data_IF_224844257220
#
_entry.id   IF_224844257220
#
_cell.length_a   1.000
_cell.length_b   1.000
_cell.length_c   1.000
_cell.angle_alpha   90.00
_cell.angle_beta   90.00
_cell.angle_gamma   90.00
#
_symmetry.space_group_name_H-M   'P 1'
#
loop_
_entity.id
_entity.type
_entity.pdbx_description
1 polymer ?
#
# COMPACT_ATOMS: atom_id res chain seq x y z
N UNK A 1 11.77 12.73 -2.32
CA UNK A 1 11.35 13.08 -1.39
C UNK A 1 12.45 14.26 -0.64
N UNK A 2 13.03 14.43 -0.31
CA UNK A 2 13.80 15.40 0.36
C UNK A 2 14.10 14.96 2.05
N UNK A 3 14.74 15.72 2.34
CA UNK A 3 15.26 15.68 4.05
C UNK A 3 14.31 15.80 4.80
N UNK A 4 13.79 14.61 5.81
CA UNK A 4 12.81 14.50 6.45
C UNK A 4 11.90 14.59 6.25
N UNK A 5 10.83 14.15 5.35
CA UNK A 5 9.42 13.86 4.31
C UNK A 5 8.66 14.06 5.37
N UNK A 6 8.23 13.28 6.22
CA UNK A 6 7.47 14.03 7.60
C UNK A 6 7.35 15.12 8.23
N UNK A 7 8.73 15.32 8.74
CA UNK A 7 9.17 16.94 9.13
C UNK A 7 8.28 18.14 7.81
N UNK A 8 8.50 17.57 6.75
CA UNK A 8 8.08 18.50 5.61
C UNK A 8 6.71 18.56 5.76
N UNK A 9 6.09 17.65 5.74
CA UNK A 9 4.35 17.22 5.59
C UNK A 9 3.88 18.21 7.17
N UNK A 10 4.28 18.02 8.04
CA UNK A 10 3.81 18.34 9.54
C UNK A 10 3.62 20.07 9.11
N UNK A 11 5.17 20.22 8.79
CA UNK A 11 5.13 21.91 8.92
C UNK A 11 4.12 22.47 7.74
N UNK A 12 3.95 22.16 6.43
CA UNK A 12 3.21 22.38 5.42
C UNK A 12 1.60 21.95 5.87
N UNK A 13 1.53 21.57 6.40
CA UNK A 13 0.15 21.14 7.45
C UNK A 13 -0.09 22.67 8.51
N UNK A 14 0.69 23.01 8.85
CA UNK A 14 0.18 24.42 9.60
C UNK A 14 0.88 24.05 11.10
N UNK A 15 1.03 22.13 11.43
CA UNK A 15 1.68 22.32 12.83
C UNK A 15 2.63 23.13 13.23
N UNK A 16 2.99 23.58 14.75
CA UNK A 16 3.77 24.39 15.13
C UNK A 16 5.29 23.63 15.21
N UNK A 17 5.88 24.34 15.16
CA UNK A 17 7.92 23.91 14.80
C UNK A 17 8.16 23.02 16.12
N UNK A 18 7.23 23.04 17.21
CA UNK A 18 7.89 22.20 18.41
C UNK A 18 7.03 20.95 17.77
N UNK A 19 6.79 20.97 16.65
CA UNK A 19 5.89 19.37 17.09
C UNK A 19 6.91 18.03 16.55
N UNK A 20 7.41 17.22 17.29
CA UNK A 20 8.02 15.96 16.44
C UNK A 20 7.66 15.30 15.79
N UNK A 21 8.36 15.03 14.29
CA UNK A 21 8.24 14.15 13.32
C UNK A 21 9.11 13.33 12.93
N UNK A 22 8.97 12.02 12.55
CA UNK A 22 10.16 10.96 12.38
C UNK A 22 9.10 10.52 10.98
N UNK A 23 10.53 9.97 10.29
CA UNK A 23 9.68 9.48 8.88
C UNK A 23 10.74 7.78 8.83
N UNK A 24 9.67 7.01 9.09
CA UNK A 24 10.01 4.87 8.89
C UNK A 24 9.95 4.63 7.31
N UNK A 25 10.47 3.80 7.51
CA UNK A 25 10.43 3.14 6.03
C UNK A 25 10.22 1.31 6.60
N UNK A 26 9.26 1.03 5.91
CA UNK A 26 9.02 -0.69 5.88
C UNK A 26 8.29 -0.88 4.32
N UNK A 27 8.84 -0.24 3.70
CA UNK A 27 8.40 -0.39 2.25
C UNK A 27 6.68 -0.20 2.19
N UNK A 28 5.77 -1.85 1.48
CA UNK A 28 4.57 -1.51 1.82
C UNK A 28 3.76 -1.40 2.89
N UNK A 29 4.59 -1.53 3.83
CA UNK A 29 4.15 -1.79 5.50
C UNK A 29 4.05 -0.47 6.23
N UNK A 30 4.73 0.43 5.47
CA UNK A 30 5.43 1.75 6.16
C UNK A 30 3.69 2.46 7.01
N UNK A 31 3.20 2.82 6.40
CA UNK A 31 1.99 3.74 6.49
C UNK A 31 1.22 2.68 7.75
N UNK A 32 0.87 1.94 7.48
CA UNK A 32 0.32 0.62 8.94
C UNK A 32 1.28 0.64 10.04
N UNK A 33 2.57 0.35 9.78
CA UNK A 33 3.49 0.49 11.03
C UNK A 33 3.79 1.80 11.53
N UNK A 34 3.71 3.37 10.53
CA UNK A 34 3.85 4.46 11.54
C UNK A 34 2.34 4.00 12.29
N UNK A 35 1.07 3.90 12.03
CA UNK A 35 -0.63 3.67 12.94
C UNK A 35 -0.10 2.79 14.00
N UNK A 36 0.85 1.65 13.76
CA UNK A 36 0.91 1.28 15.11
C UNK A 36 1.85 1.29 16.10
N UNK A 37 3.05 2.21 15.25
CA UNK A 37 3.95 3.10 16.61
C UNK A 37 3.29 4.43 17.10
N UNK A 38 2.31 4.96 16.49
CA UNK A 38 1.69 5.99 17.33
C UNK A 38 0.35 5.48 18.11
N UNK A 39 0.18 4.31 17.89
CA UNK A 39 -0.73 3.65 18.63
C UNK A 39 0.25 3.06 20.15
N UNK A 40 1.05 2.70 20.32
CA UNK A 40 2.28 2.41 20.82
C UNK A 40 2.57 3.58 21.79
N UNK A 41 3.37 4.55 21.02
CA UNK A 41 3.43 5.87 21.95
C UNK A 41 2.52 6.40 22.62
N UNK A 42 1.27 6.28 21.95
CA UNK A 42 -0.12 7.04 23.12
C UNK A 42 -0.27 6.02 24.05
N UNK A 43 -0.31 4.71 23.85
CA UNK A 43 0.02 3.84 25.05
C UNK A 43 0.90 3.59 26.24
N UNK A 44 2.04 4.62 25.80
CA UNK A 44 3.13 4.46 26.60
C UNK A 44 3.41 6.27 27.28
N UNK A 45 2.36 6.49 27.04
CA UNK A 45 1.72 8.16 27.40
C UNK A 45 3.26 9.19 26.86
N UNK A 46 3.84 8.68 25.81
CA UNK A 46 4.87 9.80 25.30
C UNK A 46 4.02 10.76 24.30
N UNK A 47 3.09 10.38 24.04
CA UNK A 47 2.02 11.43 23.11
C UNK A 47 0.35 11.21 23.24
N UNK A 48 0.04 12.26 23.43
CA UNK A 48 -1.58 12.24 23.42
C UNK A 48 -2.46 12.04 22.18
N UNK A 49 -1.95 12.89 21.03
CA UNK A 49 -2.42 13.19 19.59
C UNK A 49 -1.11 13.08 19.05
N UNK A 50 -1.31 12.03 17.90
CA UNK A 50 -0.18 11.43 16.70
C UNK A 50 -0.71 11.52 15.47
N UNK A 51 -0.53 12.19 14.55
CA UNK A 51 -0.96 12.00 13.08
C UNK A 51 0.03 11.28 12.38
N UNK A 52 -0.43 9.94 12.30
CA UNK A 52 0.33 8.80 11.26
C UNK A 52 -0.01 8.33 10.23
N UNK A 53 0.94 8.26 9.01
CA UNK A 53 0.11 8.21 7.48
C UNK A 53 1.52 7.32 6.91
N UNK A 54 1.19 7.89 5.85
CA UNK A 54 1.90 7.26 4.03
C UNK A 54 1.76 8.32 3.28
N UNK A 55 3.02 8.10 2.90
CA UNK A 55 3.26 9.10 1.24
C UNK A 55 4.29 8.38 0.59
N UNK A 56 3.60 8.00 -0.82
CA UNK A 56 4.90 7.45 -1.74
C UNK A 56 4.81 8.68 -3.05
N UNK A 57 5.34 8.94 -3.72
CA UNK A 57 5.62 9.31 -5.30
C UNK A 57 6.33 8.70 -6.00
N UNK A 58 6.05 7.84 -6.87
CA UNK A 58 6.89 6.67 -7.10
C UNK A 58 7.32 7.35 -8.91
N UNK A 59 6.50 7.91 -9.25
CA UNK A 59 6.52 8.99 -10.55
C UNK A 59 7.30 10.02 -10.16
N UNK A 60 8.04 10.55 -9.42
CA UNK A 60 9.13 11.32 -9.11
C UNK A 60 10.27 10.41 -8.81
N UNK A 61 10.19 9.34 -8.18
CA UNK A 61 11.59 8.67 -8.23
C UNK A 61 12.96 8.50 -9.15
N UNK A 62 13.73 9.29 -8.21
CA UNK A 62 15.03 10.09 -9.27
C UNK A 62 15.66 9.04 -10.03
N UNK A 63 16.49 9.18 -10.65
CA UNK A 63 17.96 7.81 -11.65
C UNK A 63 18.92 7.95 -10.73
N UNK A 64 19.64 7.07 -11.10
CA UNK A 64 20.76 7.24 -9.35
C UNK A 64 21.96 6.90 -10.57
N UNK A 65 22.96 7.95 -10.48
CA UNK A 65 24.46 7.63 -10.54
C UNK A 65 25.15 6.83 -9.67
N UNK A 66 25.21 5.48 -9.76
CA UNK A 66 25.82 4.97 -8.28
C UNK A 66 27.44 5.30 -8.11
N UNK A 67 28.35 5.30 -9.10
CA UNK A 67 29.59 5.93 -8.92
C UNK A 67 30.18 7.33 -9.52
N UNK A 68 28.83 7.99 -9.16
CA UNK A 68 29.01 10.10 -9.54
C UNK A 68 29.89 10.50 -8.31
N UNK A 69 29.74 9.80 -7.26
CA UNK A 69 30.48 10.57 -6.28
C UNK A 69 31.73 10.25 -6.19
N UNK A 70 32.42 9.22 -6.36
CA UNK A 70 33.84 8.31 -6.55
C UNK A 70 34.33 9.12 -8.02
N UNK A 71 33.63 9.32 -9.16
CA UNK A 71 33.75 9.72 -10.27
C UNK A 71 33.72 8.59 -10.98
N UNK A 72 32.96 9.02 -12.35
CA UNK A 72 33.09 7.77 -13.64
C UNK A 72 34.83 8.26 -14.34
N UNK A 73 35.38 7.25 -14.32
CA UNK A 73 36.87 7.24 -14.89
C UNK A 73 36.98 6.56 -16.79
N UNK A 74 37.25 5.69 -16.94
CA UNK A 74 37.54 4.70 -17.65
C UNK A 74 36.27 3.86 -18.34
N UNK A 75 35.62 4.49 -18.99
CA UNK A 75 34.40 2.82 -19.38
C UNK A 75 33.35 3.46 -19.50
N UNK A 76 32.40 2.69 -19.16
CA UNK A 76 31.10 2.86 -19.49
C UNK A 76 30.41 3.19 -17.89
N UNK A 77 28.88 3.76 -17.54
CA UNK A 77 28.34 3.52 -16.28
C UNK A 77 27.24 3.33 -16.62
N UNK A 78 26.48 2.46 -15.44
CA UNK A 78 24.91 2.34 -15.16
C UNK A 78 24.19 3.34 -14.98
N UNK A 79 22.71 3.87 -15.44
CA UNK A 79 21.67 4.84 -14.25
C UNK A 79 20.62 3.29 -13.94
N UNK A 80 20.68 3.45 -12.51
CA UNK A 80 19.78 3.30 -11.92
C UNK A 80 18.31 3.99 -11.58
N UNK A 81 17.37 3.15 -11.56
CA UNK A 81 15.86 3.79 -11.37
C UNK A 81 15.99 3.34 -10.04
N UNK A 82 15.66 4.56 -8.87
CA UNK A 82 15.66 4.67 -7.62
C UNK A 82 14.21 3.39 -7.29
N UNK A 83 13.00 3.89 -8.03
CA UNK A 83 12.35 2.79 -7.79
C UNK A 83 12.41 1.16 -7.91
N UNK A 84 13.00 0.96 -8.57
CA UNK A 84 13.70 -0.03 -8.89
C UNK A 84 14.44 -0.92 -7.47
N UNK A 85 15.77 -0.41 -7.76
CA UNK A 85 16.90 -0.41 -6.95
C UNK A 85 16.53 -0.13 -5.38
N UNK A 86 15.63 0.19 -4.56
CA UNK A 86 15.50 0.39 -3.36
C UNK A 86 13.95 0.02 -3.36
N UNK A 87 13.25 -0.25 -4.42
CA UNK A 87 11.63 -0.32 -3.50
C UNK A 87 11.06 -1.92 -4.48
N UNK A 88 11.69 -2.46 -5.58
CA UNK A 88 11.14 -2.92 -6.29
C UNK A 88 11.69 -4.53 -6.57
N UNK A 89 13.03 -4.51 -6.62
CA UNK A 89 14.20 -5.57 -6.61
C UNK A 89 14.69 -5.79 -5.41
N UNK A 90 14.96 -7.44 -4.86
CA UNK A 90 15.04 -7.51 -3.83
C UNK A 90 16.56 -7.78 -3.59
N UNK A 91 17.32 -6.57 -2.88
CA UNK A 91 19.04 -6.64 -1.88
C UNK A 91 19.59 -7.47 -2.31
N UNK A 92 19.47 -8.98 -2.06
CA UNK A 92 20.13 -9.70 -2.03
C UNK A 92 20.49 -10.70 -3.19
N UNK A 93 19.67 -10.33 -3.73
CA UNK A 93 19.30 -11.48 -5.69
C UNK A 93 19.35 -10.47 -6.62
N UNK A 94 19.03 -9.71 -6.57
CA UNK A 94 18.39 -8.40 -7.80
C UNK A 94 17.41 -8.82 -8.24
N UNK A 95 16.42 -10.22 -8.12
CA UNK A 95 14.93 -10.65 -8.27
C UNK A 95 14.13 -8.86 -8.67
N UNK A 96 13.39 -8.91 -9.51
CA UNK A 96 11.75 -8.43 -9.11
C UNK A 96 10.99 -8.92 -8.47
N UNK A 97 10.35 -8.06 -7.52
CA UNK A 97 9.09 -8.74 -6.30
C UNK A 97 8.07 -9.34 -7.25
N UNK A 98 7.43 -9.24 -8.46
CA UNK A 98 6.19 -9.85 -9.32
C UNK A 98 7.76 -10.75 -9.96
N UNK A 99 8.67 -11.46 -9.86
CA UNK A 99 9.04 -12.69 -9.97
C UNK A 99 8.95 -13.70 -8.98
N UNK A 100 9.21 -13.03 -7.75
CA UNK A 100 8.64 -13.94 -6.15
C UNK A 100 7.21 -14.46 -6.20
N UNK A 101 6.31 -13.36 -6.65
CA UNK A 101 4.74 -13.30 -7.02
C UNK A 101 4.48 -14.62 -7.87
N UNK A 102 5.23 -14.57 -8.91
CA UNK A 102 5.09 -15.76 -10.07
C UNK A 102 5.59 -17.09 -9.35
N UNK A 103 6.51 -16.91 -8.71
CA UNK A 103 7.01 -18.22 -8.23
C UNK A 103 5.99 -18.68 -7.33
N UNK A 104 5.85 -18.24 -6.68
CA UNK A 104 4.27 -18.21 -5.16
C UNK A 104 2.78 -18.31 -5.79
N UNK A 105 2.57 -17.88 -7.09
CA UNK A 105 1.18 -18.33 -7.70
C UNK A 105 1.30 -19.82 -8.31
N UNK A 106 2.94 -19.54 -8.84
CA UNK A 106 2.79 -21.21 -9.18
C UNK A 106 2.62 -22.38 -8.16
N UNK A 107 3.44 -22.56 -7.05
CA UNK A 107 3.49 -23.12 -5.80
C UNK A 107 2.37 -23.40 -5.42
N UNK A 108 1.33 -22.35 -5.31
CA UNK A 108 -0.28 -22.55 -5.18
C UNK A 108 -1.04 -22.91 -5.75
N UNK A 109 -0.70 -22.63 -6.96
CA UNK A 109 -1.05 -23.46 -8.56
C UNK A 109 -2.27 -22.52 -8.66
N UNK A 110 -2.46 -21.41 -8.79
CA UNK A 110 -3.17 -20.07 -9.14
C UNK A 110 -3.04 -20.15 -10.57
N UNK A 111 -4.04 -20.01 -10.63
CA UNK A 111 -4.28 -20.20 -12.66
C UNK A 111 -4.71 -18.52 -13.24
N UNK A 112 -4.40 -18.26 -14.33
CA UNK A 112 -4.02 -17.12 -15.02
C UNK A 112 -5.38 -16.31 -15.27
N UNK A 113 -6.70 -17.12 -15.40
CA UNK A 113 -8.41 -16.97 -14.82
C UNK A 113 -8.72 -16.90 -13.80
N UNK A 114 -8.23 -17.16 -12.80
CA UNK A 114 -8.45 -17.00 -11.46
C UNK A 114 -7.84 -15.67 -11.03
N UNK A 115 -6.69 -15.10 -11.25
CA UNK A 115 -6.13 -14.00 -10.81
C UNK A 115 -6.42 -13.02 -12.09
N UNK A 116 -7.26 -13.09 -13.19
CA UNK A 116 -7.65 -11.81 -13.73
C UNK A 116 -8.89 -11.63 -13.22
N UNK A 117 -10.00 -13.04 -13.10
CA UNK A 117 -10.97 -12.53 -12.33
C UNK A 117 -11.40 -11.81 -11.10
N UNK A 118 -10.34 -12.28 -10.29
CA UNK A 118 -9.91 -10.87 -8.94
C UNK A 118 -10.07 -9.66 -9.15
N UNK A 119 -8.52 -9.51 -10.42
CA UNK A 119 -8.40 -8.51 -10.97
C UNK A 119 -9.69 -7.52 -11.11
N UNK A 120 -10.44 -8.10 -12.09
CA UNK A 120 -11.89 -7.65 -12.97
C UNK A 120 -12.92 -7.51 -11.58
N UNK A 121 -12.84 -7.91 -10.39
CA UNK A 121 -13.99 -8.16 -9.47
C UNK A 121 -13.02 -6.65 -8.55
N UNK A 122 -12.15 -6.55 -8.39
CA UNK A 122 -11.44 -5.01 -8.26
C UNK A 122 -11.65 -4.38 -8.56
N UNK A 123 -11.37 -4.22 -10.16
CA UNK A 123 -11.62 -3.09 -10.81
C UNK A 123 -12.83 -2.81 -10.85
N UNK A 124 -14.01 -3.41 -10.68
CA UNK A 124 -15.51 -3.25 -10.66
C UNK A 124 -15.77 -2.75 -9.14
N UNK A 125 -15.75 -3.23 -8.44
CA UNK A 125 -15.73 -2.51 -7.17
C UNK A 125 -15.23 -1.18 -6.89
N UNK A 126 -14.33 -1.36 -7.31
CA UNK A 126 -13.62 -0.14 -7.29
C UNK A 126 -14.21 1.37 -8.22
N UNK A 127 -14.74 1.00 -9.65
CA UNK A 127 -15.50 1.81 -10.40
C UNK A 127 -16.79 2.17 -9.42
N UNK A 128 -17.07 0.91 -9.05
CA UNK A 128 -18.65 1.43 -8.10
C UNK A 128 -18.12 2.11 -7.24
N UNK A 129 -17.44 2.19 -6.57
CA UNK A 129 -16.88 2.43 -5.13
C UNK A 129 -17.10 4.11 -5.43
N UNK A 130 -16.21 4.77 -6.33
CA UNK A 130 -15.82 5.72 -7.12
C UNK A 130 -17.23 6.25 -7.71
N UNK A 131 -18.36 5.92 -7.98
CA UNK A 131 -19.25 6.57 -8.57
C UNK A 131 -20.37 6.59 -7.91
N UNK A 132 -20.34 5.63 -6.66
CA UNK A 132 -21.60 5.68 -5.31
C UNK A 132 -20.69 7.06 -4.66
N UNK A 133 -19.73 7.51 -4.60
CA UNK A 133 -19.11 8.62 -3.69
C UNK A 133 -18.67 7.66 -2.32
N UNK A 134 -18.14 6.40 -2.15
CA UNK A 134 -17.94 5.63 -1.19
C UNK A 134 -16.49 6.39 -0.50
N UNK A 135 -15.83 7.07 -1.07
CA UNK A 135 -14.63 7.79 -0.95
C UNK A 135 -15.06 9.01 -0.70
N UNK A 136 -15.52 9.60 -0.81
CA UNK A 136 -15.95 10.80 -0.89
C UNK A 136 -15.50 11.87 0.81
N UNK A 137 -15.55 11.07 1.46
CA UNK A 137 -15.33 10.91 2.77
C UNK A 137 -13.80 11.38 3.18
N UNK A 138 -13.16 10.74 2.70
CA UNK A 138 -11.86 10.10 2.72
C UNK A 138 -10.36 11.20 1.94
N UNK A 139 -11.16 11.51 1.00
CA UNK A 139 -10.52 11.97 -0.23
C UNK A 139 -10.72 13.57 0.08
N UNK A 140 -8.72 14.10 0.00
CA UNK A 140 -8.94 15.50 -0.25
C UNK A 140 -8.11 15.82 -1.53
N UNK A 141 -8.99 16.82 -2.35
CA UNK A 141 -8.52 17.01 -3.52
C UNK A 141 -7.51 17.86 -3.69
N UNK A 142 -6.65 17.77 -4.37
CA UNK A 142 -5.38 18.43 -5.03
C UNK A 142 -5.23 18.57 -6.14
N UNK A 143 -4.41 20.38 -6.32
CA UNK A 143 -4.45 21.13 -7.28
C UNK A 143 -2.96 20.75 -7.64
N UNK A 144 -2.85 20.19 -8.83
CA UNK A 144 -1.80 20.50 -9.65
C UNK A 144 -1.62 21.17 -10.50
N UNK A 145 -0.56 22.34 -10.70
CA UNK A 145 -0.28 23.56 -11.88
C UNK A 145 0.88 22.50 -13.03
N UNK A 146 -0.25 22.42 -13.75
CA UNK A 146 0.38 22.66 -14.93
C UNK A 146 0.39 23.42 -16.30
N UNK A 147 1.38 23.46 -17.12
CA UNK A 147 1.63 24.27 -18.35
C UNK A 147 0.28 24.99 -19.07
N UNK A 148 -0.83 24.15 -18.82
CA UNK A 148 -2.09 24.89 -19.02
C UNK A 148 -3.16 25.23 -18.27
N UNK A 149 -2.71 25.37 -17.10
CA UNK A 149 -3.65 26.14 -16.08
C UNK A 149 -3.23 24.77 -14.97
N UNK A 150 -4.13 25.11 -13.76
CA UNK A 150 -4.48 24.34 -12.49
C UNK A 150 -5.60 23.22 -12.89
N UNK A 151 -5.33 21.94 -12.40
CA UNK A 151 -5.72 20.77 -12.39
C UNK A 151 -6.98 19.91 -10.89
N UNK A 152 -7.53 20.04 -10.95
CA UNK A 152 -7.87 19.56 -8.95
C UNK A 152 -8.01 18.07 -9.86
N UNK A 153 -7.25 17.27 -8.71
CA UNK A 153 -7.63 15.49 -8.80
C UNK A 153 -7.94 15.81 -7.19
N UNK A 154 -9.42 14.87 -7.81
CA UNK A 154 -10.47 14.83 -6.74
C UNK A 154 -10.95 12.88 -7.24
N UNK A 155 -10.23 12.55 -7.66
CA UNK A 155 -11.01 10.69 -8.15
C UNK A 155 -9.85 9.72 -8.51
N UNK A 156 -9.81 9.13 -8.73
CA UNK A 156 -8.72 7.68 -8.93
C UNK A 156 -9.21 7.48 -10.48
N UNK A 157 -7.76 8.16 -11.19
CA UNK A 157 -8.13 7.76 -12.79
C UNK A 157 -8.11 6.58 -12.85
N UNK A 158 -7.11 5.26 -12.44
CA UNK A 158 -6.80 4.17 -12.69
C UNK A 158 -8.04 3.54 -13.25
N UNK A 159 -9.11 3.22 -11.89
CA UNK A 159 -10.42 2.02 -12.53
C UNK A 159 -10.79 2.41 -13.89
N UNK A 160 -10.99 3.81 -14.13
CA UNK A 160 -11.58 4.41 -15.87
C UNK A 160 -10.46 4.60 -17.03
N UNK A 161 -8.94 4.17 -16.53
CA UNK A 161 -8.44 4.05 -17.34
C UNK A 161 -8.26 2.58 -17.80
N UNK A 162 -8.70 1.32 -17.00
CA UNK A 162 -8.95 0.10 -17.50
C UNK A 162 -9.71 -0.32 -18.85
N UNK A 163 -9.25 -1.23 -19.29
CA UNK A 163 -10.69 -1.88 -19.87
C UNK A 163 -10.43 -3.62 -19.73
N UNK A 164 -11.95 -4.32 -19.41
CA UNK A 164 -12.16 -5.12 -18.63
C UNK A 164 -11.97 -6.39 -19.95
N UNK A 165 -11.83 -5.70 -20.75
CA UNK A 165 -12.09 -6.88 -22.10
C UNK A 165 -10.80 -7.23 -22.37
N UNK A 166 -9.91 -6.67 -22.67
CA UNK A 166 -8.88 -6.50 -22.64
C UNK A 166 -7.93 -7.43 -21.64
N UNK A 167 -7.77 -7.87 -20.59
CA UNK A 167 -7.52 -8.11 -19.01
C UNK A 167 -6.95 -9.62 -19.59
N UNK A 168 -8.04 -10.21 -20.18
CA UNK A 168 -7.44 -11.62 -20.48
C UNK A 168 -6.11 -11.88 -21.31
N UNK A 169 -6.40 -11.14 -22.51
CA UNK A 169 -4.96 -10.52 -24.06
C UNK A 169 -3.28 -10.34 -23.09
N UNK A 170 -3.75 -9.57 -21.67
CA UNK A 170 -2.70 -9.14 -21.49
C UNK A 170 -1.53 -10.21 -21.37
N UNK A 171 -0.15 -10.06 -21.69
CA UNK A 171 0.96 -10.00 -22.22
C UNK A 171 1.69 -10.83 -20.49
N UNK A 172 1.98 -12.11 -19.97
CA UNK A 172 2.70 -12.27 -18.46
C UNK A 172 3.86 -11.12 -18.64
N UNK A 173 4.19 -10.11 -17.11
CA UNK A 173 5.01 -9.94 -17.30
C UNK A 173 6.50 -9.88 -16.73
N UNK A 174 6.60 -11.42 -16.12
CA UNK A 174 7.33 -11.80 -14.86
C UNK A 174 8.31 -13.18 -15.96
N UNK A 175 7.23 -13.92 -15.97
CA UNK A 175 7.72 -15.27 -16.99
C UNK A 175 7.42 -15.08 -18.29
N UNK A 176 7.72 -15.93 -19.29
CA UNK A 176 6.88 -16.05 -20.13
C UNK A 176 5.81 -16.92 -20.61
N UNK A 177 5.73 -17.47 -19.60
CA UNK A 177 4.32 -18.18 -19.57
C UNK A 177 4.00 -18.16 -18.17
N UNK A 178 3.99 -16.94 -17.64
CA UNK A 178 3.97 -16.37 -16.81
C UNK A 178 2.15 -15.97 -16.26
N UNK A 179 1.40 -15.79 -15.43
CA UNK A 179 0.47 -15.95 -15.00
C UNK A 179 -0.04 -14.18 -14.43
N UNK A 180 0.80 -13.66 -13.79
CA UNK A 180 1.31 -12.11 -13.72
C UNK A 180 0.83 -11.16 -14.68
N UNK A 181 0.14 -10.03 -14.84
CA UNK A 181 -0.14 -9.36 -16.09
C UNK A 181 0.02 -8.07 -15.31
N UNK A 182 0.13 -6.92 -15.84
CA UNK A 182 -0.46 -5.33 -15.54
C UNK A 182 -1.70 -5.36 -14.61
N UNK A 183 -2.75 -6.01 -14.78
CA UNK A 183 -3.86 -5.86 -15.02
C UNK A 183 -4.04 -6.87 -13.13
N UNK A 184 -3.53 -7.46 -12.85
CA UNK A 184 -3.31 -8.55 -11.46
C UNK A 184 -2.22 -8.13 -11.01
N UNK A 185 -1.51 -7.31 -10.93
CA UNK A 185 -0.49 -6.69 -10.19
C UNK A 185 -1.09 -5.08 -9.94
N UNK A 186 -0.49 -4.91 -9.02
CA UNK A 186 -0.33 -3.70 -8.26
C UNK A 186 0.10 -2.22 -9.70
N UNK A 187 -0.51 -1.55 -9.56
CA UNK A 187 -0.14 0.06 -10.58
C UNK A 187 1.42 0.90 -9.94
N UNK A 188 2.15 1.30 -10.06
CA UNK A 188 3.28 2.39 -10.03
C UNK A 188 2.19 3.81 -9.67
N UNK A 189 1.97 4.11 -8.73
CA UNK A 189 1.06 5.26 -8.28
C UNK A 189 1.64 6.14 -6.91
N UNK A 190 0.67 7.41 -6.78
CA UNK A 190 1.45 8.51 -6.31
C UNK A 190 0.33 8.85 -5.32
N UNK A 191 0.67 8.89 -4.21
CA UNK A 191 -0.51 8.62 -3.37
C UNK A 191 -0.18 8.78 -1.38
N UNK A 192 -0.95 9.68 -0.86
CA UNK A 192 -0.89 9.84 0.48
C UNK A 192 -2.24 9.65 1.24
N UNK A 193 -1.70 9.54 2.34
CA UNK A 193 -2.74 9.06 3.33
C UNK A 193 -2.56 9.42 4.84
N UNK A 194 -3.03 10.08 5.73
CA UNK A 194 -3.32 10.55 7.32
C UNK A 194 -4.21 9.54 8.50
N UNK A 195 -3.84 9.51 9.38
CA UNK A 195 -5.24 9.42 10.26
C UNK A 195 -4.69 10.40 11.69
N UNK A 196 -5.65 10.56 12.13
CA UNK A 196 -5.02 11.43 13.69
C UNK A 196 -5.61 10.64 14.67
N UNK A 197 -4.80 9.79 15.28
CA UNK A 197 -4.73 8.92 16.62
C UNK A 197 -5.08 9.59 17.69
N UNK A 198 -5.32 9.29 18.87
CA UNK A 198 -5.69 9.49 20.04
C UNK A 198 -6.56 8.32 21.53
N UNK A 199 -6.06 8.36 22.66
CA UNK A 199 -6.78 8.28 23.74
C UNK A 199 -8.40 7.97 23.41
N UNK A 200 -8.72 6.87 23.84
CA UNK A 200 -10.38 7.14 24.24
C UNK A 200 -10.78 8.20 25.03
N UNK A 201 -10.00 8.19 26.41
CA UNK A 201 -9.71 9.14 27.54
C UNK A 201 -10.17 10.45 26.63
N UNK A 202 -8.67 10.78 26.26
CA UNK A 202 -8.40 11.88 25.59
C UNK A 202 -9.79 12.59 24.64
N UNK A 203 -10.10 11.59 23.42
CA UNK A 203 -11.33 11.97 22.41
C UNK A 203 -12.53 12.19 23.36
N UNK A 204 -12.56 11.43 24.55
CA UNK A 204 -14.05 12.01 25.31
C UNK A 204 -13.89 13.55 25.66
N UNK A 205 -12.75 13.41 26.25
CA UNK A 205 -12.63 14.81 26.90
C UNK A 205 -12.39 15.93 25.65
N UNK A 206 -12.22 15.71 24.82
CA UNK A 206 -12.28 16.87 23.41
C UNK A 206 -13.57 16.60 22.89
N UNK A 207 -14.46 15.93 23.29
CA UNK A 207 -16.06 16.05 22.73
C UNK A 207 -15.30 15.51 20.75
N UNK A 208 -14.39 14.69 20.97
CA UNK A 208 -14.49 13.99 19.77
C UNK A 208 -15.02 12.85 19.48
N UNK A 209 -15.56 12.33 18.51
CA UNK A 209 -16.00 11.15 18.19
C UNK A 209 -15.05 9.85 16.96
N UNK A 210 -14.74 9.16 17.68
CA UNK A 210 -13.83 8.39 16.85
C UNK A 210 -14.32 7.44 15.98
N UNK A 211 -13.61 7.26 14.98
CA UNK A 211 -14.47 7.04 13.58
C UNK A 211 -13.97 5.33 14.13
N UNK A 212 -13.14 4.76 14.47
CA UNK A 212 -12.84 3.33 14.96
C UNK A 212 -11.89 3.08 15.93
N UNK A 213 -11.63 1.97 17.43
CA UNK A 213 -10.84 1.55 17.78
C UNK A 213 -9.77 0.49 17.11
N UNK A 214 -8.49 1.05 17.33
CA UNK A 214 -7.43 0.01 17.03
C UNK A 214 -7.18 -1.35 18.95
N UNK A 215 -8.04 -2.15 18.07
CA UNK A 215 -8.03 -3.46 19.10
C UNK A 215 -6.38 -4.16 19.14
N UNK A 216 -6.08 -4.10 18.42
CA UNK A 216 -4.19 -4.98 17.82
C UNK A 216 -4.00 -4.88 16.66
N UNK A 217 -2.78 -5.04 16.47
CA UNK A 217 -1.53 -4.88 15.51
C UNK A 217 -0.53 -6.05 15.78
N UNK A 218 -0.51 -6.31 14.63
CA UNK A 218 1.16 -7.84 14.62
C UNK A 218 2.16 -7.12 13.20
N UNK A 219 2.99 -8.02 13.44
CA UNK A 219 4.07 -7.57 12.30
C UNK A 219 4.29 -9.12 12.01
N UNK A 220 4.65 -10.00 10.84
CA UNK A 220 5.50 -10.72 10.58
C UNK A 220 6.53 -10.58 9.34
N UNK A 221 7.29 -10.77 9.51
CA UNK A 221 8.87 -11.27 9.12
C UNK A 221 8.79 -12.85 8.34
N UNK A 222 9.25 -12.75 7.36
CA UNK A 222 9.79 -14.36 7.10
C UNK A 222 11.39 -14.47 5.30
N UNK A 223 11.77 -15.08 4.65
CA UNK A 223 12.50 -15.13 3.65
C UNK A 223 11.82 -13.92 3.10
N UNK A 224 13.13 -13.06 1.82
CA UNK A 224 12.29 -12.02 1.38
C UNK A 224 11.70 -13.08 -0.04
N UNK A 225 12.34 -14.21 -0.46
CA UNK A 225 11.23 -14.80 -1.48
C UNK A 225 10.19 -15.12 -1.44
N UNK A 226 9.43 -15.49 -0.13
CA UNK A 226 8.22 -15.29 0.36
C UNK A 226 7.53 -14.27 0.70
N UNK A 227 8.03 -12.92 0.52
CA UNK A 227 7.00 -11.90 1.18
C UNK A 227 5.27 -11.78 0.39
N UNK A 228 5.18 -12.09 -0.45
CA UNK A 228 3.75 -12.28 -0.93
C UNK A 228 2.98 -13.04 0.11
N UNK A 229 3.00 -14.07 0.62
CA UNK A 229 2.49 -14.70 1.99
C UNK A 229 2.81 -14.03 3.13
N UNK A 230 3.55 -13.10 3.39
CA UNK A 230 3.53 -12.68 5.38
C UNK A 230 2.52 -11.88 5.43
N UNK A 231 1.28 -11.69 4.86
CA UNK A 231 0.27 -11.15 5.36
C UNK A 231 -0.74 -12.71 6.17
N UNK A 232 -0.48 -13.71 5.65
CA UNK A 232 -1.06 -14.79 6.68
C UNK A 232 -0.32 -14.46 7.40
N UNK A 233 1.11 -14.89 7.69
CA UNK A 233 1.12 -15.00 9.41
C UNK A 233 1.06 -13.61 10.45
N UNK A 234 0.78 -12.42 9.95
CA UNK A 234 0.55 -10.98 10.22
C UNK A 234 -1.22 -11.51 10.94
N UNK A 235 -2.36 -11.68 9.70
CA UNK A 235 -3.32 -12.29 10.17
C UNK A 235 -3.30 -13.44 11.02
N UNK A 236 -2.71 -14.36 11.40
CA UNK A 236 -2.73 -15.31 12.50
C UNK A 236 -2.24 -15.13 13.54
N UNK A 237 -1.64 -14.04 14.26
CA UNK A 237 -0.81 -13.06 14.94
C UNK A 237 -1.81 -12.43 15.56
N UNK A 238 -2.32 -11.03 14.64
CA UNK A 238 -3.41 -10.45 15.14
C UNK A 238 -4.83 -11.52 15.56
N UNK A 239 -5.17 -12.33 14.87
CA UNK A 239 -6.31 -13.36 15.46
C UNK A 239 -5.83 -13.86 16.94
N UNK A 240 -4.59 -14.58 17.21
CA UNK A 240 -4.47 -14.99 18.06
C UNK A 240 -4.29 -13.97 19.37
N UNK A 241 -4.14 -12.59 19.02
CA UNK A 241 -3.92 -11.64 20.41
C UNK A 241 -5.57 -11.24 20.19
N UNK A 242 -6.53 -11.08 19.29
CA UNK A 242 -7.72 -10.29 19.97
C UNK A 242 -8.51 -11.90 20.60
N UNK A 243 -7.86 -12.87 20.09
CA UNK A 243 -8.53 -14.01 20.70
C UNK A 243 -9.94 -14.38 19.43
N UNK A 244 -10.44 -13.31 18.02
CA UNK A 244 -11.37 -13.76 17.20
C UNK A 244 -11.47 -14.96 16.49
N UNK A 245 -12.33 -15.29 15.36
CA UNK A 245 -11.83 -16.30 14.53
C UNK A 245 -11.76 -15.30 13.56
N UNK A 246 -11.20 -16.12 12.22
CA UNK A 246 -11.83 -15.32 11.21
C UNK A 246 -13.20 -14.93 10.63
N UNK A 247 -13.87 -16.05 10.96
CA UNK A 247 -15.19 -15.62 10.50
C UNK A 247 -15.83 -14.51 11.07
N UNK A 248 -15.60 -14.01 12.84
CA UNK A 248 -16.13 -13.17 13.27
C UNK A 248 -15.93 -11.98 13.01
N UNK A 249 -14.76 -11.80 11.65
CA UNK A 249 -14.42 -10.51 11.06
C UNK A 249 -15.48 -9.98 9.83
N UNK A 250 -16.10 -9.31 10.28
CA UNK A 250 -17.44 -8.68 9.36
C UNK A 250 -16.76 -8.26 7.85
N UNK A 251 -15.36 -7.44 7.61
CA UNK A 251 -14.77 -6.89 6.30
C UNK A 251 -13.24 -6.79 6.57
N UNK A 252 -12.59 -7.07 5.38
CA UNK A 252 -11.22 -7.56 5.33
C UNK A 252 -10.66 -6.35 3.94
N UNK A 253 -9.29 -5.47 4.24
CA UNK A 253 -8.88 -4.90 3.68
C UNK A 253 -7.50 -5.22 3.98
N UNK A 254 -7.28 -5.68 2.57
CA UNK A 254 -5.77 -6.82 2.19
C UNK A 254 -5.19 -6.13 0.86
N UNK A 255 -3.85 -5.45 1.39
CA UNK A 255 -3.05 -4.87 -0.14
C UNK A 255 -3.34 -5.87 -1.09
N UNK A 256 -3.65 -5.31 -2.22
CA UNK A 256 -3.76 -6.36 -3.28
C UNK A 256 -2.32 -5.79 -4.25
N UNK A 257 -0.82 -6.09 -3.59
CA UNK A 257 0.18 -5.80 -4.20
C UNK A 257 0.33 -6.50 -5.63
N UNK A 258 -0.12 -8.04 -5.84
CA UNK A 258 -0.16 -8.38 -6.65
C UNK A 258 -1.74 -9.38 -6.24
N UNK A 259 -2.43 -9.75 -6.89
CA UNK A 259 -3.87 -10.19 -6.58
C UNK A 259 -3.61 -11.88 -5.78
N UNK A 260 -2.93 -12.44 -6.19
CA UNK A 260 -2.45 -13.68 -5.47
C UNK A 260 -2.09 -13.45 -3.84
N UNK A 261 -1.53 -12.24 -4.02
CA UNK A 261 -1.37 -11.42 -2.06
C UNK A 261 -2.16 -11.93 -1.70
N UNK A 262 -3.63 -11.05 -1.79
CA UNK A 262 -4.84 -11.52 -1.51
C UNK A 262 -5.61 -12.25 -1.51
N UNK A 263 -5.35 -13.24 -2.59
CA UNK A 263 -6.19 -14.73 -2.60
C UNK A 263 -5.31 -15.74 -1.54
N UNK A 264 -4.10 -15.86 -1.51
CA UNK A 264 -3.82 -16.70 -0.57
C UNK A 264 -4.25 -16.46 1.00
N UNK A 265 -4.42 -15.17 1.74
CA UNK A 265 -5.23 -15.21 2.74
C UNK A 265 -6.76 -15.55 2.81
N UNK A 266 -7.14 -15.36 1.50
CA UNK A 266 -8.55 -15.81 1.43
C UNK A 266 -9.04 -17.42 1.28
N UNK A 267 -7.57 -17.95 1.03
CA UNK A 267 -7.51 -19.77 0.78
C UNK A 267 -7.12 -20.14 2.52
N UNK A 268 -6.60 -19.21 2.38
CA UNK A 268 -6.07 -20.46 4.35
C UNK A 268 -6.53 -20.12 5.50
N UNK A 269 -7.56 -18.69 5.59
CA UNK A 269 -8.23 -18.81 6.54
C UNK A 269 -9.99 -18.92 6.38
N UNK A 270 -10.18 -19.36 4.80
CA UNK A 270 -11.45 -19.56 4.01
C UNK A 270 -12.13 -18.03 4.21
N UNK A 271 -11.78 -16.94 4.28
CA UNK A 271 -12.58 -15.86 3.91
C UNK A 271 -13.93 -15.74 2.83
N UNK A 272 -14.82 -15.07 3.53
CA UNK A 272 -15.70 -14.86 2.34
C UNK A 272 -15.34 -13.63 1.14
N UNK A 273 -15.39 -14.37 -0.23
CA UNK A 273 -14.26 -13.16 -1.09
C UNK A 273 -15.64 -11.84 -0.86
N UNK A 274 -16.88 -11.83 -0.80
CA UNK A 274 -17.54 -10.50 -0.66
C UNK A 274 -17.18 -9.74 0.55
N UNK A 275 -16.35 -10.24 1.71
CA UNK A 275 -16.21 -9.09 2.90
C UNK A 275 -14.61 -8.79 2.59
N UNK A 276 -13.67 -9.26 1.55
CA UNK A 276 -12.61 -8.82 1.31
C UNK A 276 -12.80 -8.03 0.11
N UNK A 277 -12.06 -6.57 0.73
CA UNK A 277 -11.50 -5.48 -0.29
C UNK A 277 -12.74 -4.96 -1.03
N UNK A 278 -13.83 -4.76 -0.90
CA UNK A 278 -15.56 -4.70 -1.02
C UNK A 278 -15.40 -3.10 -2.08
N UNK A 279 -14.65 -2.10 -1.77
CA UNK A 279 -14.54 -1.26 -2.51
C UNK A 279 -13.37 -1.33 -3.57
N UNK A 280 -12.86 -2.27 -3.91
CA UNK A 280 -11.29 -2.81 -4.40
C UNK A 280 -10.44 -2.50 -3.87
N UNK A 281 -9.10 -2.76 -4.29
CA UNK A 281 -7.92 -2.41 -3.99
C UNK A 281 -6.49 -2.21 -4.78
N UNK A 282 -5.79 -2.87 -4.74
CA UNK A 282 -4.75 -2.09 -5.39
C UNK A 282 -4.32 -2.86 -7.03
N UNK A 283 -4.96 -3.52 -6.90
CA UNK A 283 -5.05 -4.32 -8.33
C UNK A 283 -6.05 -2.92 -9.38
N UNK A 284 -6.88 -2.49 -8.92
CA UNK A 284 -7.37 -1.20 -9.79
C UNK A 284 -7.49 0.14 -9.10
N UNK A 285 -6.86 0.33 -8.02
CA UNK A 285 -6.42 1.40 -7.53
C UNK A 285 -5.22 2.44 -7.06
N UNK A 286 -4.21 1.36 -7.41
CA UNK A 286 -2.93 1.23 -7.77
C UNK A 286 -2.44 1.15 -5.97
N UNK A 287 -1.21 1.20 -6.26
CA UNK A 287 -0.33 0.99 -4.55
C UNK A 287 0.57 2.01 -4.20
N UNK A 288 0.31 3.13 -3.89
CA UNK A 288 1.87 4.51 -3.41
C UNK A 288 1.96 3.38 -2.38
N UNK A 289 3.61 2.72 -2.61
CA UNK A 289 4.17 2.10 -1.09
C UNK A 289 3.88 2.65 -0.07
N UNK A 290 4.38 3.64 0.78
CA UNK A 290 4.71 4.18 1.77
C UNK A 290 3.12 4.37 2.20
N UNK A 291 2.45 4.88 1.60
CA UNK A 291 0.61 5.04 1.98
C UNK A 291 0.21 4.00 2.24
N UNK A 292 0.03 3.38 1.38
CA UNK A 292 -1.56 2.02 1.14
C UNK A 292 -1.73 1.72 2.59
N UNK A 293 -0.54 1.33 3.60
CA UNK A 293 -0.96 0.31 4.55
C UNK A 293 -1.78 1.92 5.90
N UNK A 294 -1.43 3.20 5.56
CA UNK A 294 -2.68 4.09 6.27
C UNK A 294 -3.74 4.35 5.04
N UNK A 295 -3.89 3.72 4.13
CA UNK A 295 -5.27 4.16 3.55
C UNK A 295 -5.70 3.27 4.04
N UNK A 296 -5.71 1.44 3.77
CA UNK A 296 -6.57 0.68 4.21
C UNK A 296 -6.86 0.24 5.41
#
# INVERSE_FOLDING_TARGET
LKQGPARQAMRQAGLPDSTGAVTINKLCGSGMKAVMQAADMIKAGSANIVVAGGMESMSNAPCILTKARAGYRMGHGDVKDHMFLDGLEDAETGRLMGSFAQDMANTRGYTREQMDAFAIRSLERAQTAVNEGYFADEIVPVTVSTRKGDVVVDKDEQPFNANIAKIPSLRPAFAKDGTITAANASSISDGASALVLTSAENASNKGLAPLAKIVAYASNSQHPSEFTIAPVGAIEKVLKKTGWNAQDVDLWEINEAFAMVTMCPIDDFKLDPAKVNINGGACALGHPVGSTGSRI
#
